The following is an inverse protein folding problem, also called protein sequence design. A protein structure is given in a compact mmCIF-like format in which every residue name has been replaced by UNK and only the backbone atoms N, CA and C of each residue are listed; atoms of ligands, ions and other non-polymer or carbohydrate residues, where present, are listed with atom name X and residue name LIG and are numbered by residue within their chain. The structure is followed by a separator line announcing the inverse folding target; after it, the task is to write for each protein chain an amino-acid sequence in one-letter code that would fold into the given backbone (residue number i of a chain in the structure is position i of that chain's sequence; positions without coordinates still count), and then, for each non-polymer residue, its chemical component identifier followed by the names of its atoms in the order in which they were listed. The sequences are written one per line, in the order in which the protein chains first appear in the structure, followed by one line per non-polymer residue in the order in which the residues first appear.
data_IF_138111801364
#
_entry.id   IF_138111801364
#
_cell.length_a   1.000
_cell.length_b   1.000
_cell.length_c   1.000
_cell.angle_alpha   90.00
_cell.angle_beta   90.00
_cell.angle_gamma   90.00
#
_symmetry.space_group_name_H-M   'P 1'
#
loop_
_entity.id
_entity.type
_entity.pdbx_description
1 polymer ?
#
# COMPACT_ATOMS: atom_id res chain seq x y z
N UNK A 1 -25.72 -0.78 18.04
CA UNK A 1 -26.27 0.87 17.27
C UNK A 1 -25.13 1.75 16.52
N UNK A 2 -25.26 1.56 15.48
CA UNK A 2 -23.91 2.53 14.87
C UNK A 2 -24.12 4.10 15.48
N UNK A 3 -23.15 4.76 15.44
CA UNK A 3 -23.27 6.05 16.40
C UNK A 3 -22.70 7.17 15.06
N UNK A 4 -24.02 7.75 14.92
CA UNK A 4 -23.70 8.29 13.58
C UNK A 4 -22.74 10.19 14.26
N UNK A 5 -22.18 10.67 13.17
CA UNK A 5 -21.68 11.36 13.81
C UNK A 5 -22.22 13.06 12.62
N UNK A 6 -22.39 14.17 13.51
CA UNK A 6 -23.31 15.21 12.33
C UNK A 6 -21.99 15.75 12.03
N UNK A 7 -22.31 16.21 10.20
CA UNK A 7 -21.09 16.83 9.61
C UNK A 7 -21.78 17.92 9.31
N UNK A 8 -20.72 18.62 8.55
CA UNK A 8 -20.94 20.28 8.52
C UNK A 8 -20.52 20.61 7.03
N UNK A 9 -21.68 20.78 6.08
CA UNK A 9 -21.20 20.99 4.68
C UNK A 9 -21.42 22.39 4.31
N UNK A 10 -20.62 22.83 3.40
CA UNK A 10 -20.75 24.33 2.63
C UNK A 10 -21.94 24.23 1.44
N UNK A 11 -22.71 25.16 1.18
CA UNK A 11 -23.38 25.59 -0.18
C UNK A 11 -22.73 25.87 -1.06
N UNK A 12 -22.72 25.58 -2.23
CA UNK A 12 -21.95 26.02 -3.83
C UNK A 12 -23.13 26.13 -4.83
N UNK A 13 -23.14 27.37 -5.32
CA UNK A 13 -24.13 27.94 -6.53
C UNK A 13 -23.98 26.65 -7.84
N UNK A 14 -24.96 26.31 -8.18
CA UNK A 14 -24.53 25.49 -9.50
C UNK A 14 -23.53 26.56 -10.37
N UNK A 15 -22.97 25.89 -10.95
CA UNK A 15 -22.19 26.38 -11.81
C UNK A 15 -22.33 27.13 -13.16
N UNK A 16 -23.74 27.04 -13.75
CA UNK A 16 -24.65 28.08 -14.40
C UNK A 16 -25.79 27.78 -13.51
N UNK A 17 -25.61 29.88 -13.06
CA UNK A 17 -27.05 30.66 -12.56
C UNK A 17 -28.01 29.89 -14.00
N UNK A 18 -28.71 29.08 -13.71
CA UNK A 18 -29.79 29.24 -14.79
C UNK A 18 -30.77 30.43 -14.96
N UNK A 19 -30.25 31.14 -15.87
CA UNK A 19 -30.94 32.32 -16.00
C UNK A 19 -32.13 32.63 -14.97
N UNK A 20 -31.91 33.89 -14.62
CA UNK A 20 -33.23 34.02 -13.02
C UNK A 20 -34.43 33.98 -13.88
N UNK A 21 -35.28 33.15 -13.91
CA UNK A 21 -36.68 32.75 -14.40
C UNK A 21 -37.30 32.89 -12.68
N UNK A 22 -38.23 33.89 -12.83
CA UNK A 22 -39.53 34.09 -11.56
C UNK A 22 -40.02 32.95 -12.03
N UNK A 23 -40.00 32.42 -10.49
CA UNK A 23 -41.20 30.25 -10.23
C UNK A 23 -39.99 29.61 -10.55
N UNK A 24 -38.68 29.41 -10.77
CA UNK A 24 -37.98 28.42 -10.91
C UNK A 24 -37.53 27.55 -9.62
N UNK A 25 -37.91 26.71 -9.36
CA UNK A 25 -37.19 25.59 -8.07
C UNK A 25 -35.71 25.06 -8.44
N UNK A 26 -34.60 26.03 -7.70
CA UNK A 26 -33.33 25.38 -7.89
C UNK A 26 -32.87 25.32 -6.29
N UNK A 27 -32.08 24.01 -6.13
CA UNK A 27 -30.93 23.87 -4.97
C UNK A 27 -29.53 23.97 -4.93
N UNK A 28 -28.76 24.75 -4.11
CA UNK A 28 -27.58 24.94 -4.13
C UNK A 28 -27.05 23.26 -4.10
N UNK A 29 -25.94 22.83 -4.86
CA UNK A 29 -24.95 21.50 -4.66
C UNK A 29 -24.03 21.76 -3.28
N UNK A 30 -24.02 21.00 -2.53
CA UNK A 30 -23.30 20.64 -0.99
C UNK A 30 -22.00 19.86 -1.33
N UNK A 31 -21.20 20.67 -0.44
CA UNK A 31 -19.77 20.00 -0.54
C UNK A 31 -19.56 20.06 1.35
N UNK A 32 -19.06 18.27 1.44
CA UNK A 32 -18.84 18.53 2.82
C UNK A 32 -17.02 18.21 2.63
N UNK A 33 -16.52 19.06 3.20
CA UNK A 33 -14.82 19.11 3.38
C UNK A 33 -14.43 17.68 4.14
N UNK A 34 -13.06 17.73 4.05
CA UNK A 34 -12.64 16.21 4.30
C UNK A 34 -12.35 16.70 6.20
N UNK A 35 -12.31 17.84 6.33
CA UNK A 35 -11.91 18.10 7.71
C UNK A 35 -13.35 18.29 8.36
N UNK A 36 -14.35 18.54 8.20
CA UNK A 36 -15.54 18.38 8.86
C UNK A 36 -16.28 16.98 8.57
N UNK A 37 -15.98 16.13 7.96
CA UNK A 37 -16.34 14.63 7.39
C UNK A 37 -15.88 13.50 8.51
N UNK A 38 -16.78 12.53 8.56
CA UNK A 38 -15.93 11.46 9.15
C UNK A 38 -15.26 10.94 7.96
N UNK A 39 -13.87 10.25 8.64
CA UNK A 39 -13.56 9.35 8.38
C UNK A 39 -13.92 8.33 7.18
N UNK A 40 -12.73 8.10 5.99
CA UNK A 40 -12.65 6.80 5.11
C UNK A 40 -13.35 5.38 5.73
N UNK A 41 -13.20 5.43 6.69
CA UNK A 41 -12.88 3.70 7.69
C UNK A 41 -14.73 3.07 7.84
N UNK A 42 -15.30 3.21 7.78
CA UNK A 42 -16.41 2.70 7.79
C UNK A 42 -17.34 3.31 9.04
N UNK A 43 -16.91 4.53 9.16
CA UNK A 43 -17.83 5.48 10.14
C UNK A 43 -19.28 5.91 9.50
N UNK A 44 -19.75 6.13 10.31
CA UNK A 44 -21.14 7.15 9.75
C UNK A 44 -21.46 8.01 10.37
N UNK A 45 -21.65 8.68 8.88
CA UNK A 45 -22.27 10.13 9.37
C UNK A 45 -23.50 11.07 8.75
N UNK A 46 -24.54 11.58 9.05
CA UNK A 46 -24.98 12.60 8.70
C UNK A 46 -25.03 14.27 8.80
N UNK A 47 -25.99 14.72 7.71
CA UNK A 47 -26.00 15.82 6.82
C UNK A 47 -27.61 16.27 7.29
N UNK A 48 -27.73 17.65 8.14
CA UNK A 48 -29.10 18.21 7.64
C UNK A 48 -29.37 18.88 6.68
N UNK A 49 -29.71 18.42 5.47
CA UNK A 49 -29.61 19.25 4.49
C UNK A 49 -30.82 20.69 4.67
N UNK A 50 -31.85 20.62 5.65
CA UNK A 50 -32.39 21.88 5.96
C UNK A 50 -31.56 22.97 6.53
N UNK A 51 -30.22 22.71 7.13
CA UNK A 51 -29.31 23.85 7.78
C UNK A 51 -28.43 24.78 6.55
N UNK A 52 -28.52 23.87 5.45
CA UNK A 52 -27.34 24.38 4.14
C UNK A 52 -28.07 24.71 2.72
N UNK A 53 -29.80 24.49 2.72
CA UNK A 53 -30.26 24.80 1.57
C UNK A 53 -30.97 25.79 1.65
N UNK A 54 -31.04 26.83 0.88
CA UNK A 54 -32.03 28.12 0.70
C UNK A 54 -32.84 27.78 -0.45
N UNK A 55 -33.87 27.04 -0.27
CA UNK A 55 -34.67 27.00 -1.37
C UNK A 55 -35.37 28.44 -1.59
N UNK A 56 -35.37 28.52 -3.13
CA UNK A 56 -36.14 29.05 -4.04
C UNK A 56 -37.62 28.60 -4.77
N UNK A 57 -38.43 29.23 -4.53
CA UNK A 57 -39.49 28.65 -5.20
C UNK A 57 -40.49 27.79 -4.41
N UNK A 58 -39.92 27.46 -3.40
CA UNK A 58 -40.72 26.29 -2.42
C UNK A 58 -40.17 26.65 -1.09
N UNK A 59 -41.08 26.48 0.20
CA UNK A 59 -40.69 26.42 1.53
C UNK A 59 -39.86 25.05 2.19
N UNK A 60 -39.27 25.03 2.97
CA UNK A 60 -38.57 23.99 3.65
C UNK A 60 -39.05 22.94 4.16
N UNK A 61 -40.34 23.48 5.17
CA UNK A 61 -41.22 22.44 5.64
C UNK A 61 -42.04 21.95 4.38
N UNK A 62 -42.25 22.12 3.18
CA UNK A 62 -42.76 21.78 2.04
C UNK A 62 -42.07 20.76 1.11
N UNK A 63 -40.60 20.50 1.61
CA UNK A 63 -39.47 19.96 0.66
C UNK A 63 -39.37 18.25 1.23
N UNK A 64 -39.54 17.43 -0.01
CA UNK A 64 -39.05 16.08 0.26
C UNK A 64 -38.16 15.72 -0.41
N UNK A 65 -37.48 15.10 0.04
CA UNK A 65 -35.96 14.46 -0.44
C UNK A 65 -35.92 12.70 -0.72
N UNK A 66 -35.73 12.23 -2.01
CA UNK A 66 -35.02 11.17 -2.25
C UNK A 66 -33.83 11.07 -2.70
N UNK A 67 -33.36 10.08 -2.62
CA UNK A 67 -31.77 9.60 -2.98
C UNK A 67 -31.84 9.06 -4.53
N UNK A 68 -31.50 9.66 -5.68
CA UNK A 68 -31.76 8.57 -7.11
C UNK A 68 -30.37 8.12 -7.33
N UNK A 69 -29.27 8.40 -6.89
CA UNK A 69 -28.00 7.83 -6.89
C UNK A 69 -27.01 8.30 -5.89
N UNK A 70 -25.71 7.38 -5.65
CA UNK A 70 -24.77 7.24 -5.11
C UNK A 70 -23.41 6.50 -5.66
N UNK A 71 -22.60 7.17 -5.11
CA UNK A 71 -21.04 6.79 -5.63
C UNK A 71 -20.48 5.77 -4.98
N UNK A 72 -19.82 4.18 -4.75
CA UNK A 72 -19.51 3.20 -4.32
C UNK A 72 -18.90 3.23 -3.24
N UNK A 73 -18.03 4.68 -2.84
CA UNK A 73 -17.44 5.45 -1.86
C UNK A 73 -18.44 5.86 -0.39
N UNK A 74 -19.79 5.66 -0.78
CA UNK A 74 -20.63 5.37 0.28
C UNK A 74 -21.07 4.15 0.11
N UNK A 75 -21.91 3.78 1.62
CA UNK A 75 -22.94 2.93 1.39
C UNK A 75 -23.82 3.29 3.07
N UNK A 76 -25.40 2.55 2.99
CA UNK A 76 -26.32 2.90 3.74
C UNK A 76 -26.86 4.31 3.46
N UNK A 77 -26.54 4.55 2.28
CA UNK A 77 -26.97 5.92 2.37
C UNK A 77 -28.62 6.23 2.35
N UNK A 78 -29.31 6.73 2.85
CA UNK A 78 -30.76 7.24 3.70
C UNK A 78 -30.98 8.40 3.86
N UNK A 79 -32.39 9.00 3.74
CA UNK A 79 -32.96 10.25 4.31
C UNK A 79 -33.47 9.59 5.47
N UNK A 80 -33.42 10.92 7.11
CA UNK A 80 -34.10 10.23 8.12
C UNK A 80 -34.61 11.11 8.33
N UNK A 81 -35.71 11.46 9.66
CA UNK A 81 -36.17 12.64 10.17
C UNK A 81 -36.20 13.93 8.98
N UNK A 82 -36.89 13.45 8.36
CA UNK A 82 -37.37 14.17 7.04
C UNK A 82 -36.35 15.16 6.03
N UNK A 83 -35.08 15.29 6.68
CA UNK A 83 -34.21 15.66 6.33
C UNK A 83 -32.92 15.40 6.27
N UNK A 84 -32.29 14.28 7.17
CA UNK A 84 -31.21 14.19 7.18
C UNK A 84 -30.56 13.17 6.14
N UNK A 85 -29.79 13.38 5.50
CA UNK A 85 -28.91 12.33 4.81
C UNK A 85 -27.71 12.25 5.62
N UNK A 86 -28.18 10.39 5.99
CA UNK A 86 -27.02 9.90 7.18
C UNK A 86 -26.48 8.55 5.42
N UNK A 87 -25.04 8.46 5.86
CA UNK A 87 -24.38 7.48 5.13
C UNK A 87 -22.73 6.90 5.57
N UNK A 88 -22.51 6.00 5.43
CA UNK A 88 -21.04 5.23 5.89
C UNK A 88 -20.59 5.22 5.06
N UNK A 89 -18.80 5.33 5.20
CA UNK A 89 -17.94 5.38 4.35
C UNK A 89 -17.51 3.99 3.80
N UNK A 90 -17.32 3.96 2.53
CA UNK A 90 -16.34 2.76 2.49
C UNK A 90 -14.88 2.73 2.61
N UNK A 91 -14.30 1.76 3.14
CA UNK A 91 -12.66 2.05 3.48
C UNK A 91 -11.63 2.07 2.06
N UNK A 92 -12.28 1.37 1.17
CA UNK A 92 -10.99 0.99 0.00
C UNK A 92 -11.17 2.07 -1.19
N UNK A 93 -12.47 2.91 -1.18
CA UNK A 93 -12.78 3.37 -2.36
C UNK A 93 -13.11 5.10 -1.55
N UNK A 94 -12.95 5.50 -0.42
CA UNK A 94 -13.41 6.64 0.02
C UNK A 94 -11.73 7.60 0.05
N UNK A 95 -10.61 6.70 -0.26
CA UNK A 95 -9.37 7.52 -0.05
C UNK A 95 -9.20 8.24 -1.09
N UNK A 96 -9.04 9.55 -0.45
CA UNK A 96 -8.57 11.10 -1.39
C UNK A 96 -9.56 11.27 -2.54
N UNK A 97 -10.76 10.72 -2.48
CA UNK A 97 -11.46 11.12 -3.74
C UNK A 97 -12.79 11.86 -2.86
N UNK A 98 -13.42 12.57 -3.48
CA UNK A 98 -15.13 12.73 -3.41
C UNK A 98 -16.02 11.28 -3.73
N UNK A 99 -17.18 11.45 -2.69
CA UNK A 99 -18.25 10.58 -3.14
C UNK A 99 -19.33 11.72 -3.48
N UNK A 100 -19.73 11.07 -4.09
CA UNK A 100 -21.12 11.82 -4.60
C UNK A 100 -22.65 11.34 -4.59
N UNK A 101 -23.38 11.79 -3.71
CA UNK A 101 -24.97 11.44 -3.39
C UNK A 101 -25.87 12.54 -3.95
N UNK A 102 -26.02 11.84 -5.27
CA UNK A 102 -27.36 13.08 -6.09
C UNK A 102 -28.50 12.59 -5.46
N UNK A 103 -29.51 13.62 -4.95
CA UNK A 103 -30.51 13.97 -4.38
C UNK A 103 -31.92 14.60 -5.24
N UNK A 104 -32.98 14.14 -5.76
CA UNK A 104 -34.43 14.45 -6.08
C UNK A 104 -35.04 15.24 -4.72
N UNK A 105 -34.93 15.89 -5.02
CA UNK A 105 -35.46 17.16 -3.93
C UNK A 105 -37.01 17.49 -4.54
N UNK A 106 -38.50 17.17 -4.40
CA UNK A 106 -39.66 17.88 -4.71
C UNK A 106 -39.73 19.05 -4.02
N UNK A 107 -41.23 19.79 -4.30
CA UNK A 107 -41.97 20.58 -3.21
C UNK A 107 -43.15 20.33 -3.74
N UNK A 108 -43.64 19.76 -1.89
CA UNK A 108 -45.27 19.45 -2.05
C UNK A 108 -45.54 20.26 -2.61
N UNK A 109 -47.28 20.35 -2.94
CA UNK A 109 -48.10 21.06 -3.19
C UNK A 109 -47.99 21.62 -4.81
N UNK A 110 -46.75 21.17 -5.78
CA UNK A 110 -46.74 22.07 -6.83
C UNK A 110 -45.93 20.60 -7.50
N UNK A 111 -45.48 20.85 -8.83
CA UNK A 111 -44.65 20.02 -9.58
C UNK A 111 -43.43 20.35 -9.81
N UNK A 112 -43.11 21.32 -9.12
CA UNK A 112 -41.75 21.60 -9.02
C UNK A 112 -40.64 20.43 -8.11
N UNK A 113 -39.80 20.25 -8.91
CA UNK A 113 -38.75 19.07 -9.14
C UNK A 113 -37.09 19.64 -9.40
N UNK A 114 -35.99 19.65 -7.97
CA UNK A 114 -35.24 19.38 -8.64
C UNK A 114 -33.76 18.54 -8.42
N UNK A 115 -32.53 18.50 -9.24
CA UNK A 115 -31.50 17.55 -8.42
C UNK A 115 -30.37 18.67 -8.10
N UNK A 116 -29.85 17.92 -6.76
CA UNK A 116 -28.80 18.22 -6.42
C UNK A 116 -27.67 17.07 -5.98
N UNK A 117 -26.58 17.07 -6.15
CA UNK A 117 -25.67 16.48 -5.36
C UNK A 117 -25.01 17.41 -4.35
N UNK A 118 -25.09 16.21 -2.93
CA UNK A 118 -23.68 16.26 -2.02
C UNK A 118 -22.37 15.57 -2.33
N UNK A 119 -21.52 16.45 -2.39
CA UNK A 119 -20.22 15.88 -2.82
C UNK A 119 -19.43 15.48 -1.41
N UNK A 120 -19.26 14.32 -0.73
CA UNK A 120 -18.57 13.99 0.38
C UNK A 120 -17.09 13.81 0.29
N UNK A 121 -16.44 14.62 0.74
CA UNK A 121 -14.89 14.27 1.06
C UNK A 121 -14.41 13.83 2.85
N UNK A 122 -13.90 12.42 2.91
CA UNK A 122 -13.60 11.93 3.59
C UNK A 122 -12.30 12.13 4.60
N UNK A 123 -12.08 12.03 5.72
CA UNK A 123 -11.03 12.91 6.65
C UNK A 123 -10.41 11.80 6.29
N UNK A 124 -8.80 11.94 6.27
CA UNK A 124 -7.63 11.52 6.15
C UNK A 124 -6.55 12.18 7.12
N UNK A 125 -6.39 11.24 8.04
CA UNK A 125 -5.29 11.16 8.87
C UNK A 125 -3.79 10.93 8.42
N UNK A 126 -3.81 10.89 7.24
CA UNK A 126 -2.26 10.76 6.61
C UNK A 126 -1.92 12.37 6.34
N UNK A 127 -2.75 12.91 5.54
CA UNK A 127 -2.32 14.06 5.59
C UNK A 127 -1.60 14.98 6.54
N UNK A 128 -1.84 15.01 8.19
CA UNK A 128 -1.20 15.46 9.11
C UNK A 128 0.21 14.35 9.51
N UNK A 129 0.15 13.43 8.84
CA UNK A 129 1.48 12.28 9.41
C UNK A 129 2.57 12.72 8.80
N UNK A 130 3.41 12.53 9.48
CA UNK A 130 5.13 12.54 9.49
C UNK A 130 5.58 11.55 8.17
N UNK A 131 4.76 10.67 8.05
CA UNK A 131 5.03 8.99 7.06
C UNK A 131 4.51 9.23 6.13
N UNK A 132 5.11 8.87 4.50
CA UNK A 132 5.05 8.52 3.54
C UNK A 132 3.85 7.12 3.10
N UNK A 133 3.63 6.33 4.49
CA UNK A 133 2.58 5.71 4.53
C UNK A 133 2.12 5.33 5.69
N UNK A 134 0.83 5.50 5.70
CA UNK A 134 -0.21 5.51 7.10
C UNK A 134 -1.51 5.25 6.72
N UNK A 135 -1.67 4.74 8.05
CA UNK A 135 -3.33 4.34 8.03
C UNK A 135 -3.88 5.72 7.88
N UNK A 136 -4.85 5.94 6.53
CA UNK A 136 -5.91 7.42 7.20
C UNK A 136 -6.98 7.40 7.93
N UNK A 137 -7.00 6.15 8.89
CA UNK A 137 -8.27 5.72 10.06
C UNK A 137 -7.99 6.65 11.08
N UNK A 138 -6.19 6.02 11.43
CA UNK A 138 -5.60 6.63 12.43
C UNK A 138 -4.80 7.31 12.60
N UNK A 139 -3.96 7.79 11.16
CA UNK A 139 -2.81 8.56 11.57
C UNK A 139 -1.27 7.61 11.21
N UNK A 140 -1.47 6.53 11.72
CA UNK A 140 -0.44 5.34 12.29
C UNK A 140 0.30 5.25 11.16
N UNK A 141 1.64 5.20 11.27
CA UNK A 141 3.20 5.13 9.98
C UNK A 141 2.65 3.42 9.94
N UNK A 142 2.79 3.19 8.39
CA UNK A 142 3.14 1.45 7.78
C UNK A 142 4.18 1.95 7.39
N UNK A 143 5.58 0.89 7.98
CA UNK A 143 7.32 1.47 7.79
C UNK A 143 7.70 0.09 7.77
N UNK A 144 8.08 -0.93 6.43
CA UNK A 144 8.99 -2.18 6.36
C UNK A 144 10.20 -1.53 6.47
N UNK A 145 11.35 -2.30 7.14
CA UNK A 145 12.59 -2.06 7.85
C UNK A 145 13.90 -2.59 7.12
N UNK A 146 14.37 -1.82 6.32
CA UNK A 146 15.63 -2.41 5.54
C UNK A 146 16.62 -2.99 6.66
N UNK A 147 17.06 -4.27 6.43
CA UNK A 147 17.88 -4.92 7.15
C UNK A 147 19.44 -5.23 6.47
N UNK A 148 20.49 -5.52 6.99
CA UNK A 148 21.38 -6.60 6.65
C UNK A 148 21.91 -7.65 7.42
N UNK A 149 22.02 -8.24 6.71
CA UNK A 149 22.82 -10.21 7.23
C UNK A 149 24.20 -10.15 6.85
N UNK A 150 24.83 -10.94 7.34
CA UNK A 150 26.08 -11.54 7.27
C UNK A 150 25.81 -13.16 7.29
N UNK A 151 26.50 -13.44 6.06
CA UNK A 151 26.15 -15.39 5.96
C UNK A 151 27.11 -15.77 5.28
N UNK A 152 27.60 -16.96 5.12
CA UNK A 152 28.28 -17.34 4.21
C UNK A 152 27.58 -18.63 3.56
N UNK A 153 28.25 -19.14 2.30
CA UNK A 153 28.15 -19.58 1.46
C UNK A 153 27.15 -20.76 1.80
N UNK A 154 25.73 -20.76 1.76
CA UNK A 154 25.68 -22.61 1.86
C UNK A 154 24.89 -22.49 3.04
N UNK A 155 24.74 -21.40 3.09
CA UNK A 155 24.18 -21.04 5.27
C UNK A 155 22.56 -20.52 4.58
N UNK A 156 21.77 -20.80 5.54
CA UNK A 156 20.50 -20.47 5.65
C UNK A 156 20.16 -19.46 6.65
N UNK A 157 18.95 -18.54 6.23
CA UNK A 157 18.89 -17.60 7.16
C UNK A 157 17.30 -17.34 7.71
N UNK A 158 16.88 -16.76 8.41
CA UNK A 158 15.47 -16.18 8.83
C UNK A 158 15.53 -15.06 9.09
N UNK A 159 14.71 -13.78 8.79
CA UNK A 159 14.39 -12.68 9.07
C UNK A 159 12.78 -12.24 9.40
N UNK A 160 12.56 -12.19 10.61
CA UNK A 160 10.96 -11.83 10.47
C UNK A 160 10.63 -10.11 10.53
N UNK A 161 9.89 -10.38 9.50
CA UNK A 161 9.55 -8.70 8.60
C UNK A 161 8.39 -8.61 9.35
N UNK A 162 7.29 -8.93 10.32
CA UNK A 162 6.55 -8.24 11.46
C UNK A 162 7.12 -7.65 12.98
N UNK A 163 8.09 -8.44 13.33
CA UNK A 163 8.38 -8.08 14.84
C UNK A 163 9.14 -6.62 14.11
N UNK A 164 10.27 -6.95 12.99
CA UNK A 164 11.16 -5.87 12.80
C UNK A 164 10.90 -4.97 11.75
N UNK A 165 8.99 -4.85 11.43
CA UNK A 165 8.27 -3.90 10.43
C UNK A 165 7.34 -2.89 11.88
N UNK A 166 7.17 -1.53 11.22
CA UNK A 166 6.27 -0.38 12.06
C UNK A 166 5.05 -1.36 11.62
N UNK A 167 3.82 -1.70 12.15
CA UNK A 167 2.74 -1.96 11.17
C UNK A 167 2.11 -1.44 12.23
N UNK A 168 1.39 -0.40 12.98
CA UNK A 168 0.92 0.42 14.00
C UNK A 168 -0.31 0.28 13.07
N UNK A 169 -1.49 0.67 13.59
CA UNK A 169 -2.54 0.54 13.05
C UNK A 169 -2.97 0.00 11.90
N UNK A 170 -3.10 -1.36 11.46
CA UNK A 170 -3.16 -2.21 10.38
C UNK A 170 -4.44 -3.20 11.11
N UNK A 171 -5.84 -2.82 11.15
CA UNK A 171 -6.93 -3.69 11.60
C UNK A 171 -7.38 -4.73 10.71
N UNK A 172 -7.16 -4.79 9.62
CA UNK A 172 -7.41 -6.22 8.98
C UNK A 172 -6.37 -7.25 8.62
N UNK A 173 -6.46 -7.47 7.69
CA UNK A 173 -5.43 -8.64 7.64
C UNK A 173 -4.05 -7.82 6.76
N UNK A 174 -2.69 -8.78 6.94
CA UNK A 174 -1.84 -7.95 7.24
C UNK A 174 -1.00 -9.63 6.21
N UNK A 175 -0.25 -8.78 5.00
CA UNK A 175 -0.32 -9.87 4.15
C UNK A 175 1.38 -9.15 3.77
N UNK A 176 2.35 -10.72 3.30
CA UNK A 176 3.46 -10.47 2.68
C UNK A 176 3.89 -11.56 1.56
N UNK A 177 4.47 -10.52 0.80
CA UNK A 177 5.17 -10.85 -0.27
C UNK A 177 7.06 -10.71 -0.59
N UNK A 178 6.87 -11.36 -1.32
CA UNK A 178 8.94 -11.58 -1.83
C UNK A 178 8.27 -10.77 -3.51
N UNK A 179 8.55 -9.68 -3.19
CA UNK A 179 8.99 -8.42 -4.66
C UNK A 179 9.61 -9.06 -5.90
N UNK A 180 11.13 -9.47 -5.11
CA UNK A 180 12.36 -9.77 -6.18
C UNK A 180 13.04 -10.10 -4.92
N UNK A 181 14.16 -11.65 -5.19
CA UNK A 181 15.58 -11.64 -4.84
C UNK A 181 16.65 -12.03 -6.41
N UNK A 182 17.57 -11.76 -5.39
CA UNK A 182 19.24 -12.26 -5.78
C UNK A 182 18.89 -13.48 -6.25
N UNK A 183 19.44 -14.00 -7.57
CA UNK A 183 19.46 -15.03 -8.36
C UNK A 183 20.35 -15.74 -7.32
N UNK A 184 21.43 -15.41 -7.04
CA UNK A 184 22.19 -16.27 -5.50
C UNK A 184 21.63 -16.85 -4.02
N UNK A 185 20.29 -16.22 -4.03
CA UNK A 185 19.58 -16.67 -2.87
C UNK A 185 17.61 -17.77 -3.11
N UNK A 186 17.73 -18.71 -2.47
CA UNK A 186 16.95 -19.21 -2.32
C UNK A 186 15.81 -18.98 -1.12
N UNK A 187 15.08 -18.19 -1.46
CA UNK A 187 13.86 -17.38 -0.54
C UNK A 187 12.65 -17.59 -0.96
N UNK A 188 11.98 -17.69 0.61
CA UNK A 188 10.56 -18.33 0.71
C UNK A 188 9.90 -16.83 1.84
N UNK A 189 8.79 -16.72 1.73
CA UNK A 189 8.11 -15.83 2.90
C UNK A 189 6.47 -16.72 3.07
N UNK A 190 6.78 -16.72 4.56
CA UNK A 190 5.38 -17.49 5.56
C UNK A 190 4.23 -16.03 5.58
N UNK A 191 3.08 -16.73 5.75
CA UNK A 191 2.12 -15.82 6.03
C UNK A 191 2.33 -15.34 7.15
N UNK A 192 3.16 -16.11 8.06
CA UNK A 192 3.32 -15.00 9.32
C UNK A 192 4.76 -13.74 9.60
N UNK A 193 4.82 -13.25 7.64
CA UNK A 193 6.18 -12.72 7.56
C UNK A 193 7.30 -12.89 7.59
N UNK A 194 7.63 -14.10 8.42
CA UNK A 194 8.78 -14.59 8.51
C UNK A 194 9.46 -15.19 7.07
N UNK A 195 10.36 -14.26 6.55
CA UNK A 195 11.32 -14.65 5.48
C UNK A 195 12.58 -15.33 5.87
N UNK A 196 12.49 -16.82 5.18
CA UNK A 196 14.03 -17.51 5.18
C UNK A 196 14.42 -17.70 3.74
N UNK A 197 15.73 -18.12 3.71
CA UNK A 197 15.98 -18.59 2.22
C UNK A 197 17.78 -19.21 3.14
N UNK A 198 18.18 -19.54 1.86
CA UNK A 198 19.79 -19.88 1.68
C UNK A 198 20.37 -19.25 0.41
N UNK A 199 21.77 -19.11 0.73
CA UNK A 199 22.42 -18.55 0.07
C UNK A 199 23.13 -19.99 -1.05
N UNK A 200 23.04 -19.35 -2.07
CA UNK A 200 24.09 -20.35 -3.12
C UNK A 200 25.39 -20.78 -2.70
N UNK A 201 25.85 -22.25 -2.90
CA UNK A 201 26.65 -22.75 -3.04
C UNK A 201 28.21 -21.82 -3.57
N UNK A 202 27.78 -21.04 -4.56
CA UNK A 202 28.88 -20.21 -5.29
C UNK A 202 28.11 -19.20 -5.83
N UNK A 203 28.12 -17.95 -4.45
CA UNK A 203 27.54 -16.31 -4.64
C UNK A 203 28.92 -15.26 -5.00
N UNK A 204 28.29 -14.87 -5.37
CA UNK A 204 29.82 -13.09 -5.38
C UNK A 204 29.72 -13.06 -4.08
N UNK A 205 30.65 -12.61 -3.52
CA UNK A 205 31.29 -12.40 -2.15
C UNK A 205 31.24 -10.53 -2.58
N UNK A 206 31.37 -9.87 -1.25
CA UNK A 206 31.92 -8.38 -0.58
C UNK A 206 31.03 -7.52 -1.23
N UNK A 207 29.62 -7.90 -1.95
CA UNK A 207 28.40 -7.26 -2.49
C UNK A 207 27.21 -7.94 -1.69
N UNK A 208 26.30 -6.58 -1.97
CA UNK A 208 24.91 -6.94 -1.59
C UNK A 208 24.14 -7.91 -2.07
N UNK A 209 23.42 -8.94 -1.67
CA UNK A 209 22.60 -9.73 -2.38
C UNK A 209 20.86 -9.39 -1.55
N UNK A 210 20.12 -8.23 -2.56
CA UNK A 210 18.96 -7.41 -2.10
C UNK A 210 17.72 -9.05 -2.29
N UNK A 211 17.33 -8.86 -1.08
CA UNK A 211 15.59 -9.26 -1.06
C UNK A 211 14.36 -7.90 -0.62
N UNK A 212 14.24 -7.68 -1.91
CA UNK A 212 12.58 -6.92 -1.68
C UNK A 212 11.49 -7.41 -1.45
N UNK A 213 10.49 -6.86 -0.16
CA UNK A 213 9.57 -7.59 0.27
C UNK A 213 8.78 -6.78 0.82
N UNK A 214 7.59 -7.05 -0.02
CA UNK A 214 6.58 -6.06 0.24
C UNK A 214 5.29 -6.59 1.55
N UNK A 215 4.85 -5.48 2.43
CA UNK A 215 4.05 -5.28 3.31
C UNK A 215 2.45 -4.49 3.10
N UNK A 216 1.61 -5.56 2.80
CA UNK A 216 0.51 -5.20 2.32
C UNK A 216 -0.59 -5.08 3.66
N UNK A 217 -1.22 -3.99 3.84
CA UNK A 217 -2.68 -4.34 4.81
C UNK A 217 -3.93 -3.83 4.26
N UNK A 218 -4.94 -4.37 4.39
CA UNK A 218 -6.03 -4.29 3.69
C UNK A 218 -6.42 -4.26 5.04
N UNK A 219 -8.32 -3.23 4.51
CA UNK A 219 -8.89 -2.85 3.81
C UNK A 219 -8.15 -1.62 2.71
N UNK A 220 -7.04 -1.15 3.76
CA UNK A 220 -7.11 0.61 3.81
C UNK A 220 -5.95 0.54 2.61
N UNK A 221 -5.42 -0.33 1.52
CA UNK A 221 -4.47 -0.48 0.49
C UNK A 221 -2.90 0.23 0.76
N UNK A 222 -2.89 0.23 1.87
CA UNK A 222 -1.73 0.34 2.95
C UNK A 222 -0.34 -0.42 1.66
N UNK A 223 0.62 0.13 1.60
CA UNK A 223 1.70 -0.70 1.13
C UNK A 223 2.81 -0.20 1.43
N UNK A 224 4.22 -0.59 1.70
CA UNK A 224 5.06 -0.61 2.10
C UNK A 224 6.21 -1.21 2.01
N UNK A 225 7.68 -1.31 1.37
CA UNK A 225 8.63 -2.09 0.73
C UNK A 225 10.04 -1.93 1.58
N UNK A 226 10.04 -2.99 2.07
CA UNK A 226 11.52 -3.29 2.24
C UNK A 226 12.73 -3.87 1.78
N UNK A 227 13.95 -3.58 2.38
CA UNK A 227 14.98 -4.49 1.59
C UNK A 227 15.91 -4.84 2.77
N UNK A 228 16.46 -6.54 2.57
CA UNK A 228 17.03 -7.19 3.05
C UNK A 228 18.32 -7.06 2.10
N UNK A 229 19.51 -6.80 2.87
CA UNK A 229 20.64 -7.30 2.04
C UNK A 229 21.51 -7.90 3.12
N UNK A 230 21.65 -9.42 2.11
CA UNK A 230 22.45 -10.67 2.61
C UNK A 230 23.94 -10.26 1.99
N UNK A 231 24.82 -10.00 2.68
CA UNK A 231 26.11 -9.89 2.43
C UNK A 231 27.47 -10.82 2.49
N UNK A 232 27.61 -11.80 1.82
CA UNK A 232 28.52 -12.87 1.92
C UNK A 232 30.27 -12.38 2.01
N UNK A 233 30.44 -12.74 3.34
CA UNK A 233 31.77 -12.46 3.40
C UNK A 233 33.08 -12.82 2.47
N UNK A 234 34.20 -12.45 2.15
CA UNK A 234 34.79 -13.79 1.44
C UNK A 234 35.91 -13.55 2.67
N UNK A 235 35.80 -14.99 3.02
CA UNK A 235 36.91 -15.48 4.42
C UNK A 235 38.14 -15.66 4.16
N UNK A 236 38.72 -15.40 2.81
CA UNK A 236 40.37 -15.38 2.18
C UNK A 236 40.20 -13.70 2.28
N UNK A 237 39.44 -12.84 2.58
CA UNK A 237 40.09 -11.71 2.42
C UNK A 237 40.91 -11.64 4.29
N UNK A 238 42.39 -10.77 4.11
CA UNK A 238 43.62 -10.87 5.17
C UNK A 238 44.18 -12.31 4.86
N UNK A 239 43.74 -13.14 4.89
CA UNK A 239 44.82 -14.41 4.42
C UNK A 239 46.13 -14.40 3.07
N UNK A 240 46.80 -15.18 3.76
CA UNK A 240 48.04 -15.15 2.55
C UNK A 240 48.37 -16.87 2.85
N UNK A 241 48.68 -16.92 1.28
CA UNK A 241 48.81 -18.61 0.32
C UNK A 241 50.01 -18.19 -0.53
N UNK A 242 50.38 -19.32 -0.91
CA UNK A 242 51.93 -19.03 -1.84
C UNK A 242 51.48 -19.62 -3.05
N UNK A 243 52.05 -19.07 -4.15
CA UNK A 243 51.75 -18.99 -5.69
C UNK A 243 50.96 -20.18 -5.96
N UNK A 244 51.10 -21.49 -5.27
CA UNK A 244 50.42 -22.33 -5.75
C UNK A 244 49.64 -23.53 -4.80
N UNK A 245 48.99 -22.23 -4.35
CA UNK A 245 47.23 -21.93 -3.52
C UNK A 245 46.80 -21.44 -3.69
N UNK A 246 45.22 -22.04 -3.81
CA UNK A 246 44.01 -21.71 -3.80
C UNK A 246 43.05 -21.42 -2.59
N UNK A 247 42.75 -20.24 -2.07
CA UNK A 247 41.76 -19.87 -1.39
C UNK A 247 40.55 -19.83 -1.58
N UNK A 248 39.54 -20.85 -0.79
CA UNK A 248 38.11 -20.81 -0.98
C UNK A 248 36.83 -19.70 -0.14
N UNK A 249 36.68 -19.40 -0.93
CA UNK A 249 36.16 -17.84 -0.57
C UNK A 249 35.14 -18.14 0.58
N UNK A 250 34.03 -19.27 0.40
CA UNK A 250 33.12 -19.98 1.19
C UNK A 250 34.23 -20.07 2.66
N UNK A 251 34.91 -21.14 2.89
CA UNK A 251 35.50 -21.89 4.03
C UNK A 251 36.63 -21.11 4.35
N UNK A 252 37.41 -20.19 3.62
CA UNK A 252 38.78 -19.74 4.36
C UNK A 252 39.58 -20.70 3.84
N UNK A 253 39.43 -21.66 3.55
CA UNK A 253 40.56 -23.03 3.06
C UNK A 253 41.23 -23.18 2.40
N UNK A 254 42.72 -23.22 2.34
CA UNK A 254 43.88 -22.86 1.48
C UNK A 254 44.00 -24.33 1.05
N UNK A 255 44.15 -24.49 -0.49
CA UNK A 255 44.03 -26.43 -1.17
C UNK A 255 45.46 -25.67 -2.11
N UNK A 256 46.26 -26.78 -2.30
CA UNK A 256 47.32 -26.42 -2.99
C UNK A 256 46.80 -26.84 -4.51
N UNK A 257 46.91 -26.25 -5.81
CA UNK A 257 46.54 -26.35 -6.90
C UNK A 257 47.59 -27.95 -7.52
N UNK A 258 46.27 -28.53 -7.39
CA UNK A 258 47.06 -29.90 -8.01
C UNK A 258 46.85 -29.94 -9.37
N UNK A 259 48.56 -29.55 -9.40
CA UNK A 259 49.10 -29.87 -10.86
C UNK A 259 49.16 -30.99 -11.15
N UNK A 260 47.91 -32.06 -11.90
CA UNK A 260 48.88 -33.10 -12.55
C UNK A 260 49.09 -33.11 -13.98
N UNK A 261 49.92 -32.58 -14.08
CA UNK A 261 50.92 -32.10 -15.32
C UNK A 261 50.83 -33.59 -15.91
N UNK A 262 49.78 -34.42 -16.67
CA UNK A 262 50.16 -35.46 -17.57
C UNK A 262 51.00 -35.23 -19.04
N UNK A 263 52.29 -35.61 -18.85
CA UNK A 263 52.76 -35.45 -19.71
C UNK A 263 52.28 -36.98 -21.09
N UNK A 264 51.94 -36.89 -21.84
CA UNK A 264 51.43 -38.01 -22.77
C UNK A 264 52.56 -37.25 -24.07
N UNK A 265 53.49 -38.35 -24.16
CA UNK A 265 54.45 -38.52 -24.90
C UNK A 265 53.88 -37.63 -26.51
N UNK A 266 54.57 -36.96 -26.90
CA UNK A 266 54.06 -35.80 -27.90
C UNK A 266 52.94 -34.78 -28.07
N UNK A 267 52.86 -34.33 -26.69
CA UNK A 267 51.71 -33.52 -27.12
C UNK A 267 51.56 -32.63 -25.04
N UNK A 268 51.28 -31.30 -24.85
CA UNK A 268 51.26 -30.84 -23.51
C UNK A 268 49.49 -30.62 -23.36
N UNK A 269 48.87 -31.44 -22.77
CA UNK A 269 47.56 -31.52 -22.34
C UNK A 269 47.16 -31.03 -20.75
N UNK A 270 46.31 -30.06 -20.75
CA UNK A 270 46.03 -29.21 -19.71
C UNK A 270 44.28 -29.93 -19.35
N UNK A 271 44.37 -30.42 -17.87
CA UNK A 271 42.80 -30.80 -17.49
C UNK A 271 42.93 -29.90 -16.13
N UNK A 272 41.55 -28.74 -16.37
CA UNK A 272 41.10 -27.99 -15.05
C UNK A 272 40.48 -29.42 -14.39
N UNK A 273 39.58 -28.62 -13.86
CA UNK A 273 38.92 -29.26 -12.18
C UNK A 273 38.05 -29.61 -12.87
N UNK A 274 37.06 -29.13 -14.18
CA UNK A 274 35.40 -28.88 -15.40
C UNK A 274 35.90 -30.23 -16.14
N UNK A 275 36.85 -30.86 -16.12
CA UNK A 275 37.02 -31.80 -17.13
C UNK A 275 37.44 -31.73 -18.67
N UNK A 276 37.67 -30.24 -19.06
CA UNK A 276 37.84 -29.97 -20.00
C UNK A 276 39.44 -30.38 -20.93
N UNK A 277 39.48 -30.99 -21.33
CA UNK A 277 40.71 -31.54 -22.29
C UNK A 277 41.17 -30.15 -23.20
N UNK A 278 42.10 -29.40 -23.15
CA UNK A 278 42.64 -28.24 -24.12
C UNK A 278 43.91 -29.13 -24.54
N UNK A 279 44.05 -29.75 -26.31
CA UNK A 279 45.03 -30.31 -26.49
C UNK A 279 45.19 -29.40 -27.56
N UNK A 280 46.47 -28.79 -27.70
CA UNK A 280 47.37 -28.17 -28.84
C UNK A 280 48.01 -29.13 -29.39
N UNK A 281 48.21 -29.33 -30.96
CA UNK A 281 48.42 -30.08 -31.94
C UNK A 281 50.32 -28.91 -32.10
#
# INVERSE_FOLDING_TARGET
MALYKKCNCISVAPPSTPKVCDGCFHLNNLILLPKDSISACGESGYIDLFDKLSPVGCSKENLTFVISSYSKGVTNVSIQNTSELHFTSVPELSQNSFSSVTIKAYCSGTEFSTFFNVSIGFKNLCVDSACKTCNPCTGNCVTAISASLSKTCGQSFTYDAKTNSVITGCTGQVTYEIVSSSPHLNVAISNAGVISGTVSANPPHEISLPIKYRISCNPYGMISEGIINVIVPNLCNGQTWNINEVCNKCTGEITKINSDIKIFGRGVGFTNNNGTTFINN
#
